data_IF_992131489287
#
_entry.id   IF_992131489287
#
_cell.length_a   1.000
_cell.length_b   1.000
_cell.length_c   1.000
_cell.angle_alpha   90.00
_cell.angle_beta   90.00
_cell.angle_gamma   90.00
#
_symmetry.space_group_name_H-M   'P 1'
#
loop_
_entity.id
_entity.type
_entity.pdbx_description
1 polymer ?
#
# COMPACT_ATOMS: atom_id res chain seq x y z
N UNK A 1 14.52 -3.45 2.44
CA UNK A 1 12.97 -3.30 1.35
C UNK A 1 11.30 -3.18 2.00
N UNK A 2 10.93 -2.71 1.44
CA UNK A 2 9.54 -2.40 1.94
C UNK A 2 8.25 -3.05 0.92
N UNK A 3 7.12 -3.71 1.78
CA UNK A 3 6.01 -3.81 1.00
C UNK A 3 4.80 -4.13 1.61
N UNK A 4 4.01 -3.31 0.81
CA UNK A 4 2.84 -2.92 0.99
C UNK A 4 1.78 -4.20 0.70
N UNK A 5 0.53 -4.33 1.55
CA UNK A 5 -0.57 -4.86 0.67
C UNK A 5 -1.57 -3.56 1.76
N UNK A 6 -2.72 -3.99 0.23
CA UNK A 6 -3.87 -2.90 0.93
C UNK A 6 -5.22 -3.99 -0.01
N UNK A 7 -6.26 -3.46 0.81
CA UNK A 7 -7.29 -4.35 0.23
C UNK A 7 -8.30 -3.66 0.04
N UNK A 8 -9.03 -2.31 -1.43
CA UNK A 8 -10.12 -2.04 -1.58
C UNK A 8 -11.69 -2.36 -0.54
N UNK A 9 -11.78 -3.64 -0.60
CA UNK A 9 -13.10 -4.65 0.10
C UNK A 9 -12.43 -4.18 1.23
N UNK A 10 -12.16 -4.16 2.55
CA UNK A 10 -11.61 -4.29 3.63
C UNK A 10 -11.23 -2.84 4.49
N UNK A 11 -11.06 -1.95 3.53
CA UNK A 11 -10.02 -1.08 3.98
C UNK A 11 -8.74 -1.30 4.62
N UNK A 12 -8.07 -2.17 4.59
CA UNK A 12 -7.22 -2.99 5.29
C UNK A 12 -5.75 -2.72 4.77
N UNK A 13 -4.53 -2.32 5.27
CA UNK A 13 -3.40 -2.21 4.60
C UNK A 13 -2.73 -2.77 5.69
N UNK A 14 -1.61 -3.47 5.58
CA UNK A 14 -0.34 -3.72 5.68
C UNK A 14 0.90 -3.53 4.95
N UNK A 15 1.82 -2.62 5.68
CA UNK A 15 3.00 -2.48 5.20
C UNK A 15 4.27 -2.60 5.98
N UNK A 16 5.22 -3.40 5.55
CA UNK A 16 6.49 -3.70 6.55
C UNK A 16 7.83 -3.35 5.91
N UNK A 17 8.88 -2.88 6.58
CA UNK A 17 10.05 -2.34 6.04
C UNK A 17 11.12 -3.37 6.98
N UNK A 18 12.08 -3.49 6.13
CA UNK A 18 13.35 -3.95 6.58
C UNK A 18 13.98 -3.10 7.63
N UNK A 19 14.47 -3.27 9.15
CA UNK A 19 15.21 -1.88 9.82
C UNK A 19 16.11 -2.91 10.24
N UNK A 20 17.47 -1.60 10.09
CA UNK A 20 18.70 -2.07 10.38
C UNK A 20 18.71 -2.13 12.17
N UNK A 21 17.52 -0.89 12.90
CA UNK A 21 17.97 -0.98 13.97
C UNK A 21 16.24 -0.60 14.51
N UNK A 22 16.57 0.07 15.96
CA UNK A 22 15.04 0.37 16.16
C UNK A 22 15.27 2.01 16.98
N UNK A 23 16.19 2.43 16.83
CA UNK A 23 16.13 3.77 17.44
C UNK A 23 15.15 4.61 17.02
N UNK A 24 14.62 4.87 15.86
CA UNK A 24 13.47 5.65 15.45
C UNK A 24 12.02 4.78 16.61
N UNK A 25 12.33 4.26 17.05
CA UNK A 25 11.10 3.95 17.99
C UNK A 25 11.05 4.79 19.20
N UNK A 26 12.80 5.32 19.95
CA UNK A 26 12.46 5.68 20.60
C UNK A 26 11.90 7.16 20.25
N UNK A 27 12.12 8.20 19.36
CA UNK A 27 11.68 9.10 18.36
C UNK A 27 10.01 9.23 19.00
N UNK A 28 9.20 7.97 18.52
CA UNK A 28 7.89 8.03 19.54
C UNK A 28 7.45 8.19 20.86
N UNK A 29 8.40 7.62 21.24
CA UNK A 29 8.94 7.84 22.76
C UNK A 29 8.45 8.96 23.07
N UNK A 30 9.30 10.11 23.17
CA UNK A 30 9.53 11.38 22.73
C UNK A 30 8.60 12.43 22.26
N UNK A 31 7.58 11.69 21.37
CA UNK A 31 6.44 12.14 21.15
C UNK A 31 5.31 11.78 21.87
N UNK A 32 5.27 11.37 22.99
CA UNK A 32 4.32 11.26 24.24
C UNK A 32 3.39 11.53 24.64
N UNK A 33 4.74 12.86 25.17
CA UNK A 33 4.22 14.26 25.72
C UNK A 33 3.34 14.98 25.10
N UNK A 34 3.81 14.82 23.72
CA UNK A 34 3.10 16.28 22.88
C UNK A 34 1.87 15.53 22.28
N UNK A 35 1.25 14.02 22.16
CA UNK A 35 0.37 13.40 21.59
C UNK A 35 -0.81 13.77 22.71
N UNK A 36 -0.21 13.68 24.44
CA UNK A 36 -1.20 14.00 25.68
C UNK A 36 -1.54 15.72 25.45
N UNK A 37 -0.86 16.21 24.92
CA UNK A 37 -1.16 18.21 24.37
C UNK A 37 -2.87 17.99 23.83
N UNK A 38 -3.01 16.82 22.78
CA UNK A 38 -4.01 16.74 22.18
C UNK A 38 -5.48 16.71 22.89
N UNK A 39 -5.59 16.80 24.21
CA UNK A 39 -6.94 16.94 24.67
C UNK A 39 -7.35 15.30 24.36
N UNK A 40 -6.73 13.85 24.22
CA UNK A 40 -6.65 12.80 23.90
C UNK A 40 -7.55 12.12 22.72
N UNK A 41 -7.38 13.66 21.84
CA UNK A 41 -7.98 13.13 20.22
C UNK A 41 -6.70 12.28 19.32
N UNK A 42 -5.30 12.12 20.07
CA UNK A 42 -4.74 11.38 19.62
C UNK A 42 -3.53 10.91 21.10
N UNK A 43 -3.63 9.30 20.98
CA UNK A 43 -3.37 8.86 21.99
C UNK A 43 -2.40 7.32 21.35
N UNK A 44 -1.37 6.92 22.04
CA UNK A 44 -0.55 6.23 21.87
C UNK A 44 -0.64 5.10 22.63
N UNK A 45 -0.64 3.80 22.88
CA UNK A 45 -0.65 2.94 23.56
C UNK A 45 0.84 1.54 23.16
N UNK A 46 1.00 1.23 24.33
CA UNK A 46 2.10 0.33 24.56
C UNK A 46 1.24 -1.12 24.17
N UNK A 47 1.39 -2.21 22.86
CA UNK A 47 0.80 -3.52 22.46
C UNK A 47 1.69 -4.46 23.14
N UNK A 48 2.97 -4.46 23.09
CA UNK A 48 4.06 -5.28 23.18
C UNK A 48 4.78 -4.60 23.49
N UNK A 49 6.26 -5.39 23.81
CA UNK A 49 7.48 -4.70 23.44
C UNK A 49 8.23 -4.39 21.76
N UNK A 50 8.51 -3.13 21.85
CA UNK A 50 8.51 -2.16 20.83
C UNK A 50 7.33 -2.42 19.75
N UNK A 51 6.08 -2.73 20.19
CA UNK A 51 4.67 -2.80 19.40
C UNK A 51 3.79 -1.65 19.88
N UNK A 52 3.17 -0.33 19.30
CA UNK A 52 2.16 -0.07 19.52
C UNK A 52 0.77 0.53 18.96
N UNK A 53 -0.33 0.87 19.12
CA UNK A 53 -1.33 1.41 18.73
C UNK A 53 -1.30 2.68 19.01
N UNK A 54 -1.78 3.52 17.65
CA UNK A 54 -2.27 5.18 17.73
C UNK A 54 -3.55 5.16 17.04
N UNK A 55 -3.96 5.58 18.16
CA UNK A 55 -5.46 5.74 18.12
C UNK A 55 -5.85 7.11 17.68
N UNK A 56 -6.36 7.38 16.43
CA UNK A 56 -6.84 8.76 15.81
C UNK A 56 -8.41 9.06 16.06
N UNK A 57 -8.81 10.25 15.52
CA UNK A 57 -10.10 10.53 14.89
C UNK A 57 -10.85 9.71 14.11
N UNK A 58 -10.34 8.94 13.19
CA UNK A 58 -10.08 8.27 11.85
C UNK A 58 -10.03 6.90 11.88
N UNK A 59 -9.35 6.54 13.35
CA UNK A 59 -9.25 5.14 13.46
C UNK A 59 -7.48 4.70 14.36
N UNK A 60 -7.70 3.23 14.09
CA UNK A 60 -6.80 2.53 15.39
C UNK A 60 -5.35 1.97 13.99
N UNK A 61 -4.26 2.32 14.44
CA UNK A 61 -3.00 2.04 13.63
C UNK A 61 -2.50 1.47 14.41
N UNK A 62 -2.07 0.05 14.51
CA UNK A 62 -1.05 -0.90 14.95
C UNK A 62 -0.04 -0.67 13.79
N UNK A 63 1.55 -0.48 14.88
CA UNK A 63 2.53 -0.59 14.33
C UNK A 63 3.76 -1.03 15.21
N UNK A 64 5.40 -1.19 15.06
CA UNK A 64 6.24 -1.78 15.67
C UNK A 64 7.14 -2.58 14.81
N UNK A 65 8.17 -3.23 15.33
CA UNK A 65 9.22 -3.69 15.52
C UNK A 65 8.98 -5.48 15.62
N UNK A 66 8.85 -6.40 14.58
CA UNK A 66 8.87 -7.61 15.22
C UNK A 66 10.44 -8.33 14.14
N UNK A 67 11.15 -8.62 14.96
CA UNK A 67 12.42 -9.39 14.92
C UNK A 67 13.22 -8.11 13.78
N UNK A 68 13.83 -8.41 12.98
CA UNK A 68 13.82 -7.06 11.65
C UNK A 68 12.75 -5.96 11.13
N UNK A 69 11.73 -6.85 11.43
CA UNK A 69 10.73 -6.14 10.10
C UNK A 69 9.81 -5.05 11.10
N UNK A 70 9.96 -3.77 10.51
CA UNK A 70 8.92 -2.73 10.94
C UNK A 70 7.48 -2.89 10.34
N UNK A 71 6.72 -2.75 11.24
CA UNK A 71 5.31 -2.99 10.36
C UNK A 71 4.52 -2.04 10.41
N UNK A 72 3.53 -1.48 10.02
CA UNK A 72 2.01 -0.81 9.96
C UNK A 72 0.80 -1.18 9.82
N UNK A 73 0.05 -1.19 10.16
CA UNK A 73 -1.63 -1.79 9.97
C UNK A 73 -2.79 -0.99 10.34
N UNK A 74 -4.12 -1.05 9.59
CA UNK A 74 -5.23 -0.45 10.66
C UNK A 74 -5.99 -1.26 10.91
N UNK A 75 -5.06 -2.97 10.95
CA UNK A 75 -6.25 -4.04 11.55
C UNK A 75 -5.35 -4.85 12.49
N UNK A 76 -5.77 -4.85 13.85
CA UNK A 76 -5.12 -5.81 14.95
C UNK A 76 -4.52 -7.04 14.40
N UNK A 77 -5.33 -7.54 13.97
CA UNK A 77 -5.53 -9.43 13.09
C UNK A 77 -3.92 -9.44 12.13
N UNK A 78 -3.85 -8.16 11.51
CA UNK A 78 -2.70 -8.34 10.67
C UNK A 78 -1.34 -7.97 11.34
N UNK A 79 -1.54 -6.69 12.37
CA UNK A 79 -0.47 -7.00 13.18
C UNK A 79 -0.19 -7.51 13.97
N UNK A 80 -1.03 -8.70 14.69
CA UNK A 80 -0.82 -10.19 15.16
C UNK A 80 -0.15 -11.12 14.44
N UNK A 81 0.25 -11.36 12.80
CA UNK A 81 0.29 -11.63 12.27
C UNK A 81 1.58 -10.75 11.39
N UNK A 82 2.22 -10.15 11.37
CA UNK A 82 3.08 -9.40 11.20
C UNK A 82 3.91 -10.22 11.87
N UNK A 83 5.65 -10.15 10.86
CA UNK A 83 6.97 -11.16 10.73
C UNK A 83 6.31 -12.77 10.86
N UNK A 84 5.26 -13.19 10.46
CA UNK A 84 4.91 -14.55 10.14
C UNK A 84 5.60 -14.72 8.72
N UNK A 85 5.99 -15.68 8.06
CA UNK A 85 6.16 -16.42 6.98
C UNK A 85 5.14 -17.06 6.39
N UNK A 86 4.55 -16.16 5.55
CA UNK A 86 3.91 -16.40 4.53
C UNK A 86 4.23 -17.81 3.80
N UNK A 87 3.44 -18.92 3.03
CA UNK A 87 4.11 -19.88 2.40
C UNK A 87 4.13 -19.44 1.29
N UNK A 88 4.24 -18.64 0.65
CA UNK A 88 4.40 -17.83 -0.46
C UNK A 88 5.20 -16.97 -0.69
N UNK A 89 6.81 -17.76 -1.14
CA UNK A 89 7.68 -16.58 -0.74
C UNK A 89 7.95 -15.54 -1.92
N UNK A 90 8.13 -13.75 -1.57
CA UNK A 90 8.27 -13.11 -2.54
C UNK A 90 9.03 -13.18 -3.45
N UNK A 91 10.10 -13.76 -2.89
CA UNK A 91 11.75 -14.13 -3.93
C UNK A 91 11.31 -14.90 -5.10
N UNK A 92 9.85 -15.73 -4.94
CA UNK A 92 9.15 -16.22 -6.16
C UNK A 92 8.29 -15.60 -7.27
N UNK A 93 8.28 -14.46 -6.77
CA UNK A 93 7.03 -13.53 -8.02
C UNK A 93 8.19 -12.94 -8.61
N UNK A 94 7.60 -12.73 -9.86
CA UNK A 94 8.19 -12.00 -11.09
C UNK A 94 8.85 -11.24 -10.72
N UNK A 95 8.07 -9.81 -9.96
CA UNK A 95 8.66 -9.24 -9.47
C UNK A 95 9.70 -8.66 -8.79
N UNK A 96 10.40 -9.51 -8.26
CA UNK A 96 10.69 -10.16 -7.01
C UNK A 96 12.17 -9.58 -6.71
N UNK A 97 12.65 -9.36 -8.07
CA UNK A 97 14.31 -8.95 -8.20
C UNK A 97 14.28 -7.16 -8.81
N UNK A 98 12.87 -7.01 -9.03
CA UNK A 98 13.14 -5.29 -9.59
C UNK A 98 12.79 -4.67 -7.68
N UNK A 99 12.05 -5.25 -7.01
CA UNK A 99 12.03 -4.87 -5.59
C UNK A 99 13.24 -4.83 -4.64
N UNK A 100 13.62 -6.06 -4.84
CA UNK A 100 15.14 -5.39 -4.59
C UNK A 100 16.37 -4.82 -4.93
N UNK A 101 16.71 -4.31 -6.25
CA UNK A 101 17.33 -3.84 -6.94
C UNK A 101 16.84 -2.22 -6.95
N UNK A 102 15.70 -1.56 -6.34
CA UNK A 102 15.39 -0.20 -6.65
C UNK A 102 15.04 0.44 -4.93
N UNK A 103 14.96 1.52 -5.05
CA UNK A 103 14.75 2.01 -3.62
C UNK A 103 13.13 2.45 -3.07
N UNK A 104 12.99 2.67 -4.04
CA UNK A 104 10.95 2.18 -4.32
C UNK A 104 10.62 1.67 -5.28
N UNK A 105 9.92 0.33 -5.30
CA UNK A 105 9.44 -0.02 -6.07
C UNK A 105 7.82 -0.40 -5.84
N UNK A 106 6.71 0.00 -6.75
CA UNK A 106 5.31 -0.31 -6.75
C UNK A 106 4.96 -0.92 -7.80
N UNK A 107 4.21 -2.27 -7.79
CA UNK A 107 3.27 -2.87 -8.77
C UNK A 107 1.71 -2.85 -8.15
N UNK A 108 0.99 -2.44 -9.12
CA UNK A 108 -0.29 -2.60 -8.87
C UNK A 108 -1.06 -3.58 -10.30
N UNK A 109 -1.44 -4.61 -9.91
CA UNK A 109 -1.86 -5.36 -10.67
C UNK A 109 -3.24 -5.09 -10.83
N UNK A 110 -3.61 -4.38 -11.99
CA UNK A 110 -4.96 -4.21 -12.36
C UNK A 110 -6.43 -5.01 -12.69
N UNK A 111 -6.14 -6.29 -13.38
CA UNK A 111 -6.59 -7.20 -13.05
C UNK A 111 -7.02 -8.08 -12.18
N UNK A 112 -6.51 -7.94 -10.97
CA UNK A 112 -7.38 -8.06 -9.37
C UNK A 112 -7.92 -7.10 -9.37
N UNK A 113 -7.53 -5.75 -9.49
CA UNK A 113 -8.35 -4.44 -9.30
C UNK A 113 -9.92 -4.58 -9.84
N UNK A 114 -10.05 -5.11 -11.28
CA UNK A 114 -10.86 -5.42 -12.09
C UNK A 114 -11.56 -6.36 -11.19
N UNK A 115 -11.39 -7.30 -11.13
CA UNK A 115 -12.11 -8.49 -10.28
C UNK A 115 -13.03 -7.84 -9.11
N UNK A 116 -11.89 -6.99 -8.44
CA UNK A 116 -12.68 -6.65 -6.97
C UNK A 116 -14.03 -5.38 -7.49
N UNK A 117 -13.63 -4.60 -8.63
CA UNK A 117 -14.70 -3.56 -8.89
C UNK A 117 -15.87 -4.41 -9.15
N UNK A 118 -15.86 -5.59 -9.83
CA UNK A 118 -17.03 -6.36 -10.03
C UNK A 118 -17.35 -7.12 -9.49
N UNK A 119 -16.84 -7.25 -8.21
CA UNK A 119 -17.45 -8.12 -7.04
C UNK A 119 -17.95 -7.19 -5.81
N UNK A 120 -17.20 -5.82 -5.76
CA UNK A 120 -18.25 -4.77 -5.06
C UNK A 120 -18.10 -3.39 -5.63
N UNK A 121 -19.04 -3.44 -6.39
CA UNK A 121 -19.81 -2.13 -7.44
C UNK A 121 -20.37 -0.87 -6.69
N UNK A 122 -20.07 -1.53 -5.25
CA UNK A 122 -20.29 0.13 -4.12
C UNK A 122 -19.02 0.68 -4.36
N UNK A 123 -17.74 0.28 -4.24
CA UNK A 123 -16.65 0.94 -4.41
C UNK A 123 -16.56 2.01 -4.92
N UNK A 124 -16.75 1.65 -6.35
CA UNK A 124 -17.08 2.59 -7.45
C UNK A 124 -17.91 3.99 -7.13
N UNK A 125 -19.30 3.63 -6.69
CA UNK A 125 -20.21 4.76 -5.69
C UNK A 125 -19.48 5.22 -4.67
N UNK A 126 -18.44 4.87 -3.70
CA UNK A 126 -18.16 5.23 -2.77
C UNK A 126 -16.70 7.20 -2.75
N UNK A 127 -16.80 6.65 -4.10
CA UNK A 127 -15.67 7.57 -4.29
C UNK A 127 -16.02 8.88 -5.05
N UNK A 128 -17.51 8.97 -4.86
CA UNK A 128 -18.07 10.47 -5.01
C UNK A 128 -17.88 11.37 -6.23
N UNK A 129 -17.16 10.49 -7.41
CA UNK A 129 -17.26 10.88 -8.61
C UNK A 129 -17.19 10.02 -9.09
N UNK A 130 -18.64 10.38 -10.59
CA UNK A 130 -18.15 9.26 -12.09
C UNK A 130 -17.46 9.64 -12.47
N UNK A 131 -16.82 10.48 -12.78
CA UNK A 131 -15.62 10.50 -13.90
C UNK A 131 -14.36 9.76 -13.21
N UNK A 132 -14.13 9.52 -12.43
CA UNK A 132 -12.83 9.12 -11.58
C UNK A 132 -13.60 7.95 -11.60
N UNK A 133 -14.43 7.03 -11.30
CA UNK A 133 -14.97 5.73 -11.29
C UNK A 133 -15.19 4.91 -12.98
N UNK A 134 -15.36 5.99 -14.05
CA UNK A 134 -15.48 5.91 -15.44
C UNK A 134 -13.76 5.57 -15.69
N UNK A 135 -13.02 6.31 -15.35
CA UNK A 135 -11.38 6.09 -15.80
C UNK A 135 -10.83 4.78 -15.03
N UNK A 136 -10.90 4.70 -13.60
CA UNK A 136 -10.60 3.58 -13.04
C UNK A 136 -11.05 2.28 -13.64
N UNK A 137 -12.36 1.89 -14.23
CA UNK A 137 -12.73 0.84 -14.75
C UNK A 137 -12.19 1.00 -16.29
N UNK A 138 -11.91 1.79 -16.98
CA UNK A 138 -11.51 1.68 -18.24
C UNK A 138 -10.18 1.28 -18.02
N UNK A 139 -9.10 1.96 -17.09
CA UNK A 139 -7.69 1.57 -16.37
C UNK A 139 -7.73 0.00 -16.02
N UNK A 140 -9.14 -0.22 -15.29
CA UNK A 140 -8.87 -1.99 -15.16
C UNK A 140 -9.31 -2.74 -16.23
N UNK A 141 -9.78 -2.48 -17.11
CA UNK A 141 -10.00 -2.74 -18.23
C UNK A 141 -9.17 -3.16 -19.10
N UNK A 142 -8.54 -2.28 -19.58
CA UNK A 142 -7.14 -2.44 -20.47
C UNK A 142 -5.92 -2.58 -20.02
N UNK A 143 -5.61 -2.33 -18.73
CA UNK A 143 -4.26 -2.89 -18.28
C UNK A 143 -4.19 -3.77 -17.61
N UNK A 144 -2.91 -4.73 -17.22
CA UNK A 144 -2.68 -5.59 -16.42
C UNK A 144 -2.06 -5.31 -15.41
N UNK A 145 -0.77 -4.61 -15.56
CA UNK A 145 -0.26 -4.64 -14.32
C UNK A 145 0.68 -3.08 -14.69
N UNK A 146 0.98 -2.16 -13.68
CA UNK A 146 1.72 -0.82 -13.61
C UNK A 146 3.06 -1.25 -12.57
N UNK A 147 4.31 -1.10 -12.95
CA UNK A 147 5.40 -0.99 -11.90
C UNK A 147 5.89 0.26 -12.10
N UNK A 148 5.88 1.15 -10.93
CA UNK A 148 6.85 2.45 -10.79
C UNK A 148 8.13 2.08 -10.10
N UNK A 149 9.59 1.95 -10.62
CA UNK A 149 10.50 1.88 -10.51
C UNK A 149 11.28 2.86 -9.95
N UNK A 150 11.91 3.02 -8.53
CA UNK A 150 13.43 4.06 -8.44
C UNK A 150 14.66 3.66 -8.02
N UNK A 151 15.51 3.11 -8.55
CA UNK A 151 16.76 2.80 -8.48
C UNK A 151 17.49 3.76 -7.33
N UNK A 152 17.47 5.19 -7.87
CA UNK A 152 17.84 6.29 -7.12
C UNK A 152 16.68 7.51 -6.97
N UNK A 153 17.29 8.41 -6.07
CA UNK A 153 16.10 9.33 -6.07
C UNK A 153 16.42 10.08 -7.29
N UNK A 154 17.19 9.91 -8.38
CA UNK A 154 17.06 11.28 -9.61
C UNK A 154 17.06 10.37 -11.09
N UNK A 155 16.37 8.98 -10.69
CA UNK A 155 16.01 8.05 -11.90
C UNK A 155 14.53 7.39 -11.02
N UNK A 156 13.75 7.81 -11.99
CA UNK A 156 12.35 6.86 -12.05
C UNK A 156 11.96 6.47 -13.28
N UNK A 157 11.10 5.09 -13.70
CA UNK A 157 10.65 4.37 -14.54
C UNK A 157 9.41 4.07 -14.44
N UNK A 158 8.78 4.71 -15.37
CA UNK A 158 7.23 3.55 -15.05
C UNK A 158 7.12 2.50 -16.19
N UNK A 159 6.47 1.34 -15.79
CA UNK A 159 6.05 0.75 -16.77
C UNK A 159 4.58 -0.10 -16.78
N UNK A 160 4.03 0.41 -18.30
CA UNK A 160 2.57 0.08 -18.21
C UNK A 160 2.55 -1.30 -19.06
N UNK A 161 1.80 -2.69 -18.60
CA UNK A 161 1.28 -4.19 -19.52
C UNK A 161 0.12 -3.61 -20.11
N UNK A 162 0.01 -3.94 -20.81
CA UNK A 162 -1.24 -4.21 -20.85
C UNK A 162 -1.82 -5.76 -21.40
N UNK A 163 -3.07 -6.06 -21.10
CA UNK A 163 -3.95 -6.87 -21.68
C UNK A 163 -3.86 -7.32 -23.13
N UNK A 164 -4.52 -6.40 -23.54
CA UNK A 164 -3.98 -6.27 -25.14
C UNK A 164 -2.86 -5.81 -25.93
N UNK A 165 -1.58 -7.00 -25.96
CA UNK A 165 -0.33 -6.10 -26.96
C UNK A 165 -0.60 -5.83 -28.02
N UNK A 166 -1.95 -5.68 -28.79
CA UNK A 166 -2.05 -5.12 -29.74
C UNK A 166 -2.46 -3.85 -29.50
N UNK A 167 -3.07 -3.22 -28.31
CA UNK A 167 -3.55 -2.14 -28.02
C UNK A 167 -2.59 -1.14 -28.32
N UNK A 168 -2.36 -0.07 -28.73
CA UNK A 168 -1.92 1.16 -28.50
C UNK A 168 -2.03 1.99 -27.31
N UNK A 169 -0.83 1.84 -26.84
CA UNK A 169 -0.78 2.80 -25.18
C UNK A 169 -0.95 4.22 -25.25
N UNK A 170 -0.57 4.86 -26.85
CA UNK A 170 -1.26 6.24 -26.57
C UNK A 170 -2.69 6.11 -27.13
N UNK A 171 -3.10 5.52 -27.63
CA UNK A 171 -4.90 5.32 -27.89
C UNK A 171 -5.58 5.21 -26.67
N UNK A 172 -5.01 4.87 -25.70
CA UNK A 172 -5.41 4.14 -24.47
C UNK A 172 -5.35 6.00 -23.42
N UNK A 173 -4.39 6.54 -23.74
CA UNK A 173 -4.09 7.75 -23.23
C UNK A 173 -5.08 8.59 -23.29
N UNK A 174 -5.13 8.53 -25.08
CA UNK A 174 -6.27 9.74 -25.95
C UNK A 174 -7.53 9.43 -25.32
N UNK A 175 -8.06 7.88 -24.89
CA UNK A 175 -9.38 7.66 -24.54
C UNK A 175 -9.73 8.00 -23.00
N UNK A 176 -8.47 8.30 -21.87
CA UNK A 176 -8.63 8.88 -20.69
C UNK A 176 -8.89 10.41 -21.07
N UNK A 177 -7.92 10.90 -21.01
CA UNK A 177 -8.09 12.21 -21.71
C UNK A 177 -9.58 12.93 -22.27
N UNK A 178 -10.38 12.00 -23.22
CA UNK A 178 -11.59 12.50 -23.40
C UNK A 178 -12.62 12.04 -22.87
N UNK A 179 -12.50 11.27 -21.66
CA UNK A 179 -13.22 10.93 -20.42
C UNK A 179 -13.06 11.64 -19.23
N UNK A 180 -12.24 12.77 -19.30
CA UNK A 180 -12.04 13.62 -18.42
C UNK A 180 -12.77 14.95 -18.48
#
# INVERSE_FOLDING_TARGET
CAVGYSSLISDAFLMYADVTNKDFLETFEELRPLLAMTGGQVQLFDTAENQYALKTMEGIYWFGVKGNFLYITNRRELAAEAGRTYGVSVGTRPWSSEGKNNRVFVSVNFSRLATDVKEYPYFLSSLGNQQIAMILKLIAGELEVMNVSMPDWSQGQMELLLKDKKTNPLQLVVQIVNNL
#
